data_IF_281952339408
#
_entry.id   IF_281952339408
#
_cell.length_a   1.000
_cell.length_b   1.000
_cell.length_c   1.000
_cell.angle_alpha   90.00
_cell.angle_beta   90.00
_cell.angle_gamma   90.00
#
_symmetry.space_group_name_H-M   'P 1'
#
loop_
_entity.id
_entity.type
_entity.pdbx_description
1 polymer ?
#
# COMPACT_ATOMS: atom_id res chain seq x y z
N UNK A 1 -18.01 4.67 13.82
CA UNK A 1 -16.64 4.36 13.76
C UNK A 1 -15.63 6.09 13.04
N UNK A 2 -14.42 5.90 13.69
CA UNK A 2 -13.48 7.37 13.20
C UNK A 2 -12.61 6.82 12.41
N UNK A 3 -12.85 7.13 11.02
CA UNK A 3 -11.96 6.58 9.86
C UNK A 3 -10.75 7.30 10.15
N UNK A 4 -9.63 6.76 10.08
CA UNK A 4 -8.29 6.48 9.66
C UNK A 4 -7.61 6.67 8.67
N UNK A 5 -7.41 8.05 8.32
CA UNK A 5 -6.66 8.52 6.80
C UNK A 5 -5.31 9.12 7.02
N UNK A 6 -4.16 8.77 5.90
CA UNK A 6 -3.03 9.02 6.20
C UNK A 6 -2.32 8.33 5.32
N UNK A 7 -1.23 9.53 5.72
CA UNK A 7 0.41 7.97 4.94
C UNK A 7 1.38 8.33 5.02
N UNK A 8 2.84 7.63 4.70
CA UNK A 8 4.13 7.49 5.45
C UNK A 8 4.71 8.66 4.50
N UNK A 9 5.27 9.43 5.13
CA UNK A 9 6.34 10.59 4.46
C UNK A 9 7.26 9.83 3.65
N UNK A 10 7.50 10.98 3.25
CA UNK A 10 8.56 10.26 2.05
C UNK A 10 9.59 11.23 1.49
N UNK A 11 10.25 11.52 1.05
CA UNK A 11 11.99 11.77 0.18
C UNK A 11 12.07 11.38 -0.88
N UNK A 12 12.48 11.80 -1.84
CA UNK A 12 13.26 11.81 -3.50
C UNK A 12 13.80 10.02 -3.82
N UNK A 13 13.30 9.25 -3.88
CA UNK A 13 14.30 8.47 -3.92
C UNK A 13 15.29 8.30 -4.69
N UNK A 14 16.02 9.19 -5.74
CA UNK A 14 17.58 9.57 -5.61
C UNK A 14 18.16 10.21 -4.79
N UNK A 15 17.38 10.79 -3.70
CA UNK A 15 18.33 11.66 -2.82
C UNK A 15 18.71 10.27 -1.46
N UNK A 16 19.71 10.64 -0.70
CA UNK A 16 20.29 9.86 0.26
C UNK A 16 19.75 10.89 1.81
N UNK A 17 18.17 10.53 1.74
CA UNK A 17 17.93 10.81 2.89
C UNK A 17 16.59 9.92 3.68
N UNK A 18 16.08 10.66 5.12
CA UNK A 18 15.16 10.07 5.85
C UNK A 18 13.93 10.89 5.21
N UNK A 19 12.95 10.12 5.72
CA UNK A 19 11.56 10.60 5.50
C UNK A 19 11.30 11.41 7.36
N UNK A 20 11.04 12.33 7.29
CA UNK A 20 10.51 13.37 8.42
C UNK A 20 9.28 14.07 8.47
N UNK A 21 8.98 14.12 10.04
CA UNK A 21 7.81 14.56 10.45
C UNK A 21 8.32 15.95 11.10
N UNK A 22 7.82 17.22 11.25
CA UNK A 22 8.12 18.52 11.90
C UNK A 22 7.16 18.72 12.85
N UNK A 23 7.73 19.13 14.04
CA UNK A 23 6.88 19.69 15.07
C UNK A 23 6.76 21.41 14.55
N UNK A 24 5.59 21.76 14.35
CA UNK A 24 5.63 23.15 13.93
C UNK A 24 5.69 24.17 14.99
N UNK A 25 5.49 23.94 16.12
CA UNK A 25 5.53 24.49 17.61
C UNK A 25 7.15 24.83 17.84
N UNK A 26 7.88 23.53 17.68
CA UNK A 26 9.64 24.01 18.37
C UNK A 26 10.62 23.55 16.73
N UNK A 27 9.57 23.59 15.49
CA UNK A 27 10.47 23.53 14.57
C UNK A 27 11.35 21.74 14.38
N UNK A 28 11.14 20.90 15.71
CA UNK A 28 12.17 19.64 15.78
C UNK A 28 11.48 19.10 14.54
N UNK A 29 12.77 18.51 14.11
CA UNK A 29 12.49 17.32 12.94
C UNK A 29 12.28 15.68 13.92
N UNK A 30 11.59 14.82 13.40
CA UNK A 30 11.43 13.64 13.93
C UNK A 30 11.36 12.34 12.58
N UNK A 31 12.26 11.32 13.23
CA UNK A 31 12.55 9.94 11.86
C UNK A 31 11.88 9.03 12.64
N UNK A 32 11.07 9.05 13.91
CA UNK A 32 10.56 7.49 14.99
C UNK A 32 9.25 8.55 14.97
N UNK A 33 7.95 9.28 14.61
CA UNK A 33 6.84 10.08 15.39
C UNK A 33 6.00 10.12 13.97
N UNK A 34 4.90 9.79 14.56
CA UNK A 34 3.97 10.20 13.48
C UNK A 34 3.31 11.73 13.97
N UNK A 35 2.66 12.17 12.82
CA UNK A 35 1.28 13.87 13.37
C UNK A 35 0.25 12.87 13.22
N UNK A 36 -0.27 13.33 13.74
CA UNK A 36 -2.28 12.88 14.44
C UNK A 36 -2.81 14.01 14.12
N UNK A 37 -3.70 14.12 13.64
CA UNK A 37 -4.82 15.05 13.61
C UNK A 37 -6.02 14.20 13.54
N UNK A 38 -6.76 14.35 14.76
CA UNK A 38 -7.94 14.41 15.17
C UNK A 38 -9.20 15.23 15.18
N UNK A 39 -10.43 15.25 13.99
CA UNK A 39 -10.96 16.20 13.45
C UNK A 39 -12.28 15.34 13.86
N UNK A 40 -13.14 16.52 14.71
CA UNK A 40 -14.34 16.63 14.38
C UNK A 40 -15.39 17.29 13.80
N UNK A 41 -16.36 16.59 13.72
CA UNK A 41 -17.19 16.48 12.35
C UNK A 41 -18.37 16.99 13.03
N UNK A 42 -19.11 18.06 12.36
CA UNK A 42 -20.55 18.62 12.41
C UNK A 42 -21.57 17.18 11.72
N UNK A 43 -22.77 16.76 13.48
CA UNK A 43 -23.56 16.13 13.45
C UNK A 43 -24.19 15.31 11.84
N UNK A 44 -24.33 16.02 11.10
CA UNK A 44 -24.80 16.04 10.01
C UNK A 44 -23.61 15.80 8.95
N UNK A 45 -22.53 15.36 9.12
CA UNK A 45 -21.39 15.19 8.39
C UNK A 45 -20.59 13.79 8.53
N UNK A 46 -20.76 13.03 7.37
CA UNK A 46 -20.10 11.90 7.79
C UNK A 46 -18.20 11.54 7.05
N UNK A 47 -17.52 11.28 7.17
CA UNK A 47 -16.26 11.07 6.97
C UNK A 47 -16.29 9.56 5.93
N UNK A 48 -15.89 9.31 4.66
CA UNK A 48 -16.03 8.03 4.31
C UNK A 48 -14.23 7.99 3.59
N UNK A 49 -14.01 7.12 3.49
CA UNK A 49 -12.56 6.49 3.07
C UNK A 49 -13.24 5.49 1.97
N UNK A 50 -12.47 6.09 0.64
CA UNK A 50 -12.38 5.23 -0.81
C UNK A 50 -10.87 4.46 -1.00
N UNK A 51 -10.88 3.64 -1.41
CA UNK A 51 -9.47 2.82 -2.64
C UNK A 51 -9.52 2.64 -3.40
N UNK A 52 -8.68 3.27 -4.32
CA UNK A 52 -8.56 3.06 -5.71
C UNK A 52 -7.69 2.01 -5.45
N UNK A 53 -8.11 0.56 -6.07
CA UNK A 53 -6.77 -0.28 -6.18
C UNK A 53 -7.13 -1.28 -7.48
N UNK A 54 -6.54 -1.45 -8.38
CA UNK A 54 -5.96 -1.92 -9.81
C UNK A 54 -5.93 -3.40 -9.67
N UNK A 55 -5.61 -3.73 -8.77
CA UNK A 55 -5.07 -5.65 -8.45
C UNK A 55 -6.24 -6.32 -7.93
N UNK A 56 -6.37 -7.26 -7.92
CA UNK A 56 -7.14 -8.36 -7.85
C UNK A 56 -6.46 -9.68 -7.54
N UNK A 57 -6.95 -10.43 -6.45
CA UNK A 57 -5.56 -11.30 -5.94
C UNK A 57 -5.69 -12.85 -7.32
N UNK A 58 -4.95 -13.70 -7.50
CA UNK A 58 -4.99 -14.78 -8.19
C UNK A 58 -5.38 -16.01 -7.87
N UNK A 59 -6.71 -15.99 -7.58
CA UNK A 59 -7.48 -17.04 -6.66
C UNK A 59 -7.42 -18.76 -7.52
N UNK A 60 -6.58 -18.78 -8.61
CA UNK A 60 -5.78 -19.85 -8.47
C UNK A 60 -4.16 -20.19 -8.42
N UNK A 61 -3.79 -19.58 -7.59
CA UNK A 61 -2.27 -19.56 -6.68
C UNK A 61 -2.34 -20.19 -5.49
N UNK A 62 -1.16 -19.83 -4.65
CA UNK A 62 -0.91 -20.54 -3.78
C UNK A 62 -1.98 -19.87 -2.54
N UNK A 63 -2.14 -20.15 -1.51
CA UNK A 63 -2.16 -19.46 -0.55
C UNK A 63 -0.98 -19.45 0.04
N UNK A 64 -0.98 -17.77 1.07
CA UNK A 64 0.60 -17.81 1.40
C UNK A 64 -0.15 -17.16 2.83
N UNK A 65 0.23 -17.41 3.61
CA UNK A 65 -0.24 -17.15 5.53
C UNK A 65 1.20 -16.88 6.39
N UNK A 66 1.16 -15.98 6.93
CA UNK A 66 2.46 -15.49 8.11
C UNK A 66 1.82 -16.24 9.06
N UNK A 67 2.97 -16.19 10.16
CA UNK A 67 3.03 -16.65 11.48
C UNK A 67 2.97 -15.09 12.31
N UNK A 68 3.71 -14.50 12.14
CA UNK A 68 3.75 -13.26 12.92
C UNK A 68 3.46 -11.74 12.24
N UNK A 69 3.07 -11.16 13.12
CA UNK A 69 3.00 -9.64 12.28
C UNK A 69 4.05 -8.95 11.85
N UNK A 70 4.65 -8.97 10.76
CA UNK A 70 5.89 -8.32 9.89
C UNK A 70 5.90 -7.52 9.20
N UNK A 71 7.26 -7.08 9.16
CA UNK A 71 7.99 -6.09 7.78
C UNK A 71 9.25 -6.88 6.84
N UNK A 72 9.37 -8.10 7.16
CA UNK A 72 10.39 -8.58 7.57
C UNK A 72 10.37 -10.45 7.52
N UNK A 73 10.25 -11.03 6.45
CA UNK A 73 10.05 -12.46 6.25
C UNK A 73 11.01 -13.22 5.72
N UNK A 74 10.70 -13.83 7.25
CA UNK A 74 12.03 -14.99 6.34
C UNK A 74 11.36 -16.71 5.92
N UNK A 75 10.36 -16.79 6.51
CA UNK A 75 9.21 -17.88 6.57
C UNK A 75 7.88 -17.79 6.44
N UNK A 76 7.17 -18.83 5.12
CA UNK A 76 5.89 -18.33 4.96
C UNK A 76 5.21 -20.38 4.59
N UNK A 77 4.13 -20.10 5.25
CA UNK A 77 2.95 -21.30 4.58
C UNK A 77 2.22 -20.72 3.31
N UNK A 78 3.03 -21.78 2.62
CA UNK A 78 2.54 -21.95 1.51
C UNK A 78 1.77 -22.62 1.05
N UNK A 79 0.65 -22.75 0.44
CA UNK A 79 -0.68 -23.81 0.83
C UNK A 79 -0.85 -25.12 1.73
N UNK A 80 -0.14 -24.31 3.12
CA UNK A 80 -0.17 -24.90 4.37
C UNK A 80 1.14 -25.38 4.82
N UNK A 81 2.17 -25.47 3.77
CA UNK A 81 3.54 -25.64 4.12
C UNK A 81 4.24 -24.86 4.19
N UNK A 82 5.16 -24.78 5.08
CA UNK A 82 6.19 -23.82 5.93
C UNK A 82 7.66 -24.12 4.68
N UNK A 83 7.89 -22.73 4.71
CA UNK A 83 9.09 -22.58 3.32
C UNK A 83 9.70 -21.47 3.36
N UNK A 84 10.90 -20.96 3.32
CA UNK A 84 11.61 -20.09 3.33
C UNK A 84 10.76 -19.57 2.10
N UNK A 85 10.41 -17.52 2.68
CA UNK A 85 9.50 -17.12 1.28
C UNK A 85 10.66 -16.74 0.82
N UNK A 86 11.61 -15.87 1.16
CA UNK A 86 12.84 -15.91 -0.20
C UNK A 86 13.09 -16.63 -1.39
N UNK A 87 13.52 -17.65 -0.62
CA UNK A 87 13.69 -19.04 -1.69
C UNK A 87 12.74 -19.02 -2.71
N UNK A 88 10.97 -19.24 -2.03
CA UNK A 88 10.29 -19.39 -2.84
C UNK A 88 9.93 -18.27 -4.00
N UNK A 89 10.22 -17.43 -3.13
CA UNK A 89 10.01 -16.65 -4.43
C UNK A 89 10.88 -16.19 -5.47
N UNK A 90 12.23 -16.39 -5.60
CA UNK A 90 13.16 -16.79 -5.86
C UNK A 90 13.23 -18.09 -7.21
N UNK A 91 12.92 -19.31 -6.70
CA UNK A 91 12.61 -20.13 -7.22
C UNK A 91 11.71 -20.19 -8.47
N UNK A 92 10.68 -20.27 -8.17
CA UNK A 92 9.13 -19.77 -8.76
C UNK A 92 9.37 -18.53 -9.49
N UNK A 93 10.28 -17.62 -10.11
CA UNK A 93 10.63 -16.71 -10.10
C UNK A 93 9.64 -15.70 -10.54
N UNK A 94 9.02 -15.26 -9.42
CA UNK A 94 7.66 -14.51 -8.55
C UNK A 94 7.92 -13.02 -9.38
N UNK A 95 7.40 -12.11 -9.93
CA UNK A 95 7.38 -10.49 -10.18
C UNK A 95 6.98 -9.88 -9.16
N UNK A 96 8.41 -9.69 -8.27
CA UNK A 96 8.29 -8.95 -6.96
C UNK A 96 7.57 -7.20 -7.49
N UNK A 97 7.06 -7.07 -8.51
CA UNK A 97 5.92 -5.69 -8.99
C UNK A 97 4.78 -6.06 -8.46
N UNK A 98 4.48 -7.30 -8.71
CA UNK A 98 2.86 -7.84 -8.14
C UNK A 98 2.92 -7.45 -6.57
N UNK A 99 1.88 -6.88 -5.76
CA UNK A 99 1.67 -6.88 -4.30
C UNK A 99 0.95 -8.69 -4.08
N UNK A 100 1.35 -8.91 -3.21
CA UNK A 100 0.40 -9.83 -1.84
C UNK A 100 -1.06 -9.11 -1.67
N UNK A 101 -1.97 -9.68 -2.34
CA UNK A 101 -3.27 -9.38 -1.93
C UNK A 101 -3.95 -9.94 -1.23
N UNK A 102 -4.74 -9.40 -0.35
CA UNK A 102 -5.39 -9.96 0.96
C UNK A 102 -7.11 -9.29 0.99
N UNK A 103 -8.32 -10.00 1.53
CA UNK A 103 -9.46 -9.24 1.35
C UNK A 103 -9.57 -9.46 3.18
N UNK A 104 -9.96 -8.33 3.46
CA UNK A 104 -10.37 -7.46 4.85
C UNK A 104 -12.22 -7.10 4.64
N UNK A 105 -12.76 -7.93 5.08
CA UNK A 105 -13.91 -7.71 5.20
C UNK A 105 -14.48 -6.98 3.95
N UNK A 106 -14.39 -7.35 2.54
CA UNK A 106 -14.39 -6.78 1.16
C UNK A 106 -13.71 -5.84 0.87
N UNK A 107 -12.50 -5.69 1.45
CA UNK A 107 -11.80 -4.23 0.76
C UNK A 107 -10.31 -5.46 0.55
N UNK A 108 -10.08 -5.02 -0.83
CA UNK A 108 -8.66 -5.62 -0.82
C UNK A 108 -7.75 -4.80 -0.35
N UNK A 109 -6.60 -5.34 -0.14
CA UNK A 109 -5.42 -5.23 0.63
C UNK A 109 -4.36 -5.38 0.13
N UNK A 110 -3.03 -4.52 -0.68
CA UNK A 110 -1.96 -4.79 -0.69
C UNK A 110 -1.26 -4.65 0.27
N UNK A 111 -0.24 -5.23 -0.34
CA UNK A 111 0.94 -5.51 0.32
C UNK A 111 2.68 -5.57 -0.71
N UNK A 112 3.17 -4.85 -0.92
CA UNK A 112 4.75 -4.78 -1.72
C UNK A 112 5.43 -5.01 -1.16
N UNK A 113 6.14 -6.08 -2.36
CA UNK A 113 7.61 -6.62 -2.32
C UNK A 113 8.98 -5.12 -1.82
N UNK A 114 9.40 -5.10 -0.95
CA UNK A 114 10.28 -3.88 -1.08
C UNK A 114 11.72 -4.48 -1.20
N UNK A 115 12.05 -5.14 -0.86
CA UNK A 115 13.31 -6.06 -1.33
C UNK A 115 13.60 -7.70 -0.92
N UNK A 116 14.43 -8.18 -1.89
CA UNK A 116 15.00 -9.50 -1.83
C UNK A 116 16.14 -9.43 -0.95
N UNK A 117 16.65 -10.09 0.11
CA UNK A 117 17.83 -10.33 0.65
C UNK A 117 18.68 -11.59 0.64
N UNK A 118 19.31 -11.72 -0.07
CA UNK A 118 19.76 -13.19 -0.55
C UNK A 118 20.79 -13.36 0.33
N UNK A 119 21.51 -13.18 1.21
CA UNK A 119 22.29 -12.98 2.54
C UNK A 119 21.24 -13.31 3.51
N UNK A 120 20.41 -12.63 3.80
CA UNK A 120 19.73 -12.97 5.23
C UNK A 120 18.44 -14.24 4.35
N UNK A 121 18.42 -14.45 3.52
CA UNK A 121 17.26 -15.23 2.96
C UNK A 121 15.77 -14.32 3.18
N UNK A 122 15.94 -13.47 3.53
CA UNK A 122 14.65 -12.63 3.56
C UNK A 122 13.93 -11.66 2.82
N UNK A 123 12.91 -11.21 2.82
CA UNK A 123 11.68 -10.24 1.84
C UNK A 123 11.55 -9.27 3.63
N UNK A 124 12.01 -8.51 2.66
CA UNK A 124 11.42 -7.15 3.21
C UNK A 124 10.37 -6.14 2.39
N UNK A 125 9.15 -6.02 3.18
CA UNK A 125 8.00 -5.21 2.74
C UNK A 125 7.92 -3.70 2.91
N UNK A 126 6.70 -3.15 2.20
CA UNK A 126 6.18 -1.40 2.52
C UNK A 126 5.81 -1.65 3.45
N UNK A 127 4.72 -2.58 3.57
CA UNK A 127 4.03 -2.67 4.43
C UNK A 127 3.77 -3.79 5.65
N UNK A 128 3.18 -4.42 6.77
CA UNK A 128 3.22 -5.58 7.38
C UNK A 128 2.39 -6.15 6.92
N UNK A 129 2.72 -7.62 6.96
CA UNK A 129 1.47 -8.49 6.83
C UNK A 129 1.32 -8.93 8.32
N UNK A 130 -0.11 -9.77 8.16
CA UNK A 130 -0.58 -9.96 9.79
C UNK A 130 -0.55 -11.49 10.18
N UNK A 131 -0.60 -11.95 11.14
CA UNK A 131 -0.74 -13.70 11.59
C UNK A 131 -1.84 -13.92 11.39
N UNK A 132 -2.27 -15.07 10.53
CA UNK A 132 -3.35 -15.40 10.46
C UNK A 132 -4.19 -14.95 9.17
N UNK A 133 -3.88 -14.12 8.52
CA UNK A 133 -4.56 -13.57 7.43
C UNK A 133 -3.76 -14.21 5.93
N UNK A 134 -4.97 -14.30 4.87
CA UNK A 134 -4.67 -15.30 4.16
C UNK A 134 -4.27 -14.53 2.46
N UNK A 135 -3.28 -14.33 2.52
CA UNK A 135 -2.72 -13.53 0.52
C UNK A 135 -2.64 -14.67 -0.12
N UNK A 136 -2.82 -14.33 -1.54
CA UNK A 136 -2.44 -14.22 -2.70
C UNK A 136 -1.66 -13.07 -3.59
N UNK A 137 -0.71 -13.44 -4.20
CA UNK A 137 -0.13 -12.55 -5.44
C UNK A 137 -1.24 -12.16 -6.19
N UNK A 138 -1.33 -11.15 -6.70
CA UNK A 138 -2.43 -10.47 -7.43
C UNK A 138 -2.12 -10.61 -9.15
N UNK A 139 -3.65 -11.05 -10.04
CA UNK A 139 -3.05 -11.23 -10.89
C UNK A 139 -2.20 -10.32 -11.91
N UNK A 140 -0.74 -10.87 -13.12
CA UNK A 140 -0.63 -10.05 -13.47
C UNK A 140 -1.68 -8.21 -14.63
N UNK A 141 -1.03 -7.47 -14.58
CA UNK A 141 -1.76 -6.67 -14.99
C UNK A 141 -0.67 -6.42 -16.50
N UNK A 142 -1.83 -6.19 -17.72
CA UNK A 142 -0.76 -5.94 -18.76
C UNK A 142 -1.04 -4.55 -18.74
N UNK A 143 -1.24 -3.15 -18.74
CA UNK A 143 -1.64 -1.85 -19.16
C UNK A 143 -2.40 -1.49 -17.96
N UNK A 144 -1.01 -1.21 -16.88
CA UNK A 144 -0.95 -0.81 -15.74
C UNK A 144 -1.91 0.58 -15.87
N UNK A 145 -1.55 1.63 -16.87
CA UNK A 145 -1.97 2.88 -16.78
C UNK A 145 -2.87 2.86 -17.09
N UNK A 146 -3.99 2.32 -18.24
CA UNK A 146 -5.10 2.13 -18.47
C UNK A 146 -5.73 1.83 -17.56
N UNK A 147 -5.51 0.72 -16.55
CA UNK A 147 -6.57 0.00 -15.80
C UNK A 147 -6.53 0.94 -14.60
N UNK A 148 -5.29 1.53 -14.46
CA UNK A 148 -5.41 2.81 -13.01
C UNK A 148 -6.51 3.49 -13.87
N UNK A 149 -6.65 4.36 -14.91
CA UNK A 149 -7.27 5.57 -15.47
C UNK A 149 -8.57 4.72 -15.96
N UNK A 150 -8.85 3.57 -15.81
CA UNK A 150 -10.03 3.25 -16.24
C UNK A 150 -11.00 3.12 -15.18
N UNK A 151 -10.25 2.69 -13.76
CA UNK A 151 -10.75 2.80 -12.03
C UNK A 151 -10.72 4.44 -11.87
N UNK A 152 -10.12 5.28 -12.03
CA UNK A 152 -10.41 6.49 -11.63
C UNK A 152 -11.47 7.04 -12.88
N UNK A 153 -11.81 6.91 -13.93
CA UNK A 153 -12.91 7.15 -14.64
C UNK A 153 -14.22 6.98 -13.70
N UNK A 154 -14.21 5.82 -13.21
CA UNK A 154 -15.44 5.08 -12.31
C UNK A 154 -15.21 5.92 -11.18
N UNK A 155 -14.57 6.86 -10.86
CA UNK A 155 -14.54 7.49 -9.58
C UNK A 155 -14.18 9.05 -9.86
N UNK A 156 -15.11 9.52 -11.42
CA UNK A 156 -14.90 11.06 -11.71
C UNK A 156 -15.66 11.61 -10.94
N UNK A 157 -17.10 11.28 -10.33
CA UNK A 157 -17.96 12.13 -9.70
C UNK A 157 -17.64 12.39 -8.29
N UNK A 158 -16.51 11.79 -7.66
CA UNK A 158 -15.75 12.11 -6.22
C UNK A 158 -15.79 13.29 -6.22
N UNK A 159 -15.69 13.98 -5.20
CA UNK A 159 -15.03 15.24 -4.57
C UNK A 159 -14.33 15.03 -3.76
N UNK A 160 -12.67 14.58 -3.43
CA UNK A 160 -12.02 14.07 -2.62
C UNK A 160 -11.88 15.48 -1.45
N UNK A 161 -11.90 15.83 -0.50
CA UNK A 161 -11.60 16.51 0.70
C UNK A 161 -9.79 16.34 0.51
N UNK A 162 -9.39 15.61 0.72
CA UNK A 162 -8.07 14.52 0.79
C UNK A 162 -7.77 12.93 -0.21
N UNK A 163 -6.89 13.29 -0.51
CA UNK A 163 -6.44 12.12 -1.44
C UNK A 163 -5.03 12.04 -1.26
N UNK A 164 -4.21 10.45 -2.00
CA UNK A 164 -2.69 10.11 -1.67
C UNK A 164 -2.63 8.66 -2.57
N UNK A 165 -1.57 9.05 -2.77
CA UNK A 165 -0.98 7.89 -3.73
C UNK A 165 0.07 7.17 -3.68
N UNK A 166 0.04 5.83 -3.32
CA UNK A 166 1.71 5.01 -3.76
C UNK A 166 2.17 5.61 -4.72
N UNK A 167 3.49 6.17 -4.50
CA UNK A 167 4.66 6.12 -4.88
C UNK A 167 4.97 4.90 -6.29
N UNK A 168 4.48 3.88 -5.84
CA UNK A 168 4.78 2.32 -6.62
C UNK A 168 3.88 1.69 -7.78
N UNK A 169 2.63 3.31 -7.59
CA UNK A 169 1.68 3.58 -8.33
C UNK A 169 2.97 4.00 -9.72
N UNK A 170 3.49 5.05 -9.76
CA UNK A 170 4.29 5.40 -10.50
C UNK A 170 5.53 5.04 -10.65
N UNK A 171 6.07 4.22 -10.07
CA UNK A 171 7.84 3.28 -10.40
C UNK A 171 7.34 1.99 -11.44
N UNK A 172 6.16 1.56 -10.94
CA UNK A 172 5.52 0.35 -12.02
C UNK A 172 4.50 0.29 -13.03
N UNK A 173 3.84 1.96 -12.61
CA UNK A 173 2.38 2.12 -13.74
C UNK A 173 3.16 2.93 -14.78
N UNK A 174 3.80 3.75 -14.71
CA UNK A 174 4.83 4.43 -15.55
C UNK A 174 3.21 5.89 -15.43
N UNK A 175 3.30 5.92 -14.80
CA UNK A 175 2.73 7.49 -14.34
C UNK A 175 2.93 8.59 -14.09
N UNK A 176 4.69 8.59 -14.05
CA UNK A 176 4.95 10.02 -14.60
C UNK A 176 4.41 10.81 -15.71
N UNK A 177 4.28 12.18 -14.98
CA UNK A 177 3.45 13.00 -16.01
C UNK A 177 2.08 13.09 -15.74
N UNK A 178 1.49 12.12 -15.59
CA UNK A 178 -0.01 11.58 -15.62
C UNK A 178 -0.83 12.42 -14.46
N UNK A 179 -1.98 12.92 -14.80
CA UNK A 179 -2.68 13.52 -13.38
C UNK A 179 -3.90 12.34 -13.36
N UNK A 180 -3.85 12.34 -12.14
CA UNK A 180 -5.25 11.48 -11.65
C UNK A 180 -6.51 12.11 -10.68
N UNK A 181 -6.94 13.17 -11.56
CA UNK A 181 -8.30 13.89 -11.77
C UNK A 181 -9.49 12.98 -11.17
N UNK A 182 -10.59 13.31 -10.24
CA UNK A 182 -10.18 14.37 -9.18
C UNK A 182 -9.19 14.22 -8.10
N UNK A 183 -8.31 13.67 -7.91
CA UNK A 183 -7.42 13.00 -6.56
C UNK A 183 -6.00 14.11 -6.94
N UNK A 184 -6.25 14.87 -5.85
CA UNK A 184 -5.01 15.91 -6.08
C UNK A 184 -4.23 15.50 -4.35
N UNK A 185 -3.11 15.48 -4.09
CA UNK A 185 -2.27 15.05 -3.21
C UNK A 185 -0.84 14.58 -2.73
N UNK A 186 -0.41 14.02 -1.97
CA UNK A 186 1.13 13.98 -2.21
C UNK A 186 1.23 12.09 -2.82
N UNK A 187 2.36 12.14 -3.76
CA UNK A 187 2.29 10.60 -3.73
C UNK A 187 3.95 10.29 -2.74
N UNK A 188 3.96 9.01 -2.15
CA UNK A 188 4.27 8.66 -1.59
C UNK A 188 4.59 7.07 -1.11
N UNK A 189 5.33 6.54 -0.13
CA UNK A 189 5.84 5.55 0.12
C UNK A 189 4.50 4.51 0.60
N UNK A 190 3.61 4.64 1.25
CA UNK A 190 2.41 4.27 1.71
C UNK A 190 0.95 4.82 1.96
N UNK A 191 -0.29 4.20 1.84
CA UNK A 191 -1.55 4.89 2.17
C UNK A 191 -1.84 4.69 3.27
N UNK A 192 -2.67 5.26 4.23
CA UNK A 192 -3.20 4.77 5.23
C UNK A 192 -4.62 4.51 5.03
N UNK A 193 -5.57 3.96 5.08
CA UNK A 193 -6.59 3.54 5.14
C UNK A 193 -7.30 2.54 5.81
N UNK A 194 -7.95 2.57 7.05
CA UNK A 194 -8.22 1.58 7.67
C UNK A 194 -7.09 0.90 8.38
N UNK A 195 -5.73 0.57 7.85
CA UNK A 195 -4.37 -0.11 7.64
C UNK A 195 -2.86 0.87 6.73
N UNK A 196 -2.01 0.34 6.90
CA UNK A 196 -1.10 0.30 5.94
C UNK A 196 -1.60 0.10 4.15
N UNK A 197 -1.43 0.78 3.47
CA UNK A 197 -1.39 0.09 1.99
C UNK A 197 -0.11 0.50 1.12
N UNK A 198 -0.38 -0.33 -0.18
CA UNK A 198 0.50 0.36 -1.22
C UNK A 198 0.12 -0.03 -2.16
N UNK A 199 0.57 0.40 -3.40
CA UNK A 199 0.13 0.69 -4.80
C UNK A 199 -1.46 0.56 -4.93
N UNK A 200 -1.72 1.67 -4.27
CA UNK A 200 -3.30 2.21 -4.37
C UNK A 200 -3.53 3.15 -4.94
N UNK A 201 -4.37 4.25 -4.40
CA UNK A 201 -4.63 5.41 -4.10
C UNK A 201 -5.89 5.79 -3.36
N UNK A 202 -5.55 6.38 -2.34
CA UNK A 202 -6.80 6.72 -0.96
C UNK A 202 -7.57 8.06 -1.13
N UNK A 203 -8.47 8.12 -0.91
CA UNK A 203 -9.33 9.21 -0.77
C UNK A 203 -10.15 9.66 0.74
N UNK A 204 -10.41 10.85 0.59
CA UNK A 204 -11.46 10.93 1.71
C UNK A 204 -12.41 11.70 1.24
N UNK A 205 -13.69 11.81 1.81
CA UNK A 205 -14.35 12.68 1.04
C UNK A 205 -15.11 12.92 2.36
N UNK A 206 -16.53 13.91 2.68
CA UNK A 206 -17.42 14.31 3.64
C UNK A 206 -19.34 13.84 2.67
#
# INVERSE_FOLDING_TARGET
>A
MTPVFGWITGFDLSAKATAKVYDGQTLTAYEDRALVLHIELSSDKLASIGIVNIFSADEEGPVIEFKEDTLKITSALINGKEMNFHDYLTENKIDTKLPLVSDYNGILVNVSIKALSAADRSVELYAPVFAGTKYRFSRPIGDYAAEFKDKLSASKDILPIFSCNCILNYLYGNLEGKSTPPFAGPVTFGEIAYQLLNQTLVYAQL
#
